data_IF_093158901682
#
_entry.id   IF_093158901682
#
_cell.length_a   1.000
_cell.length_b   1.000
_cell.length_c   1.000
_cell.angle_alpha   90.00
_cell.angle_beta   90.00
_cell.angle_gamma   90.00
#
_symmetry.space_group_name_H-M   'P 1'
#
loop_
_entity.id
_entity.type
_entity.pdbx_description
1 polymer ?
#
# COMPACT_ATOMS: atom_id res chain seq x y z
N UNK A 1 2.87 6.73 4.30
CA UNK A 1 1.91 5.92 4.60
C UNK A 1 1.94 5.16 3.77
N UNK A 2 2.30 4.37 2.58
CA UNK A 2 2.02 3.66 1.77
C UNK A 2 2.35 2.25 1.69
N UNK A 3 3.28 1.92 2.50
CA UNK A 3 3.48 0.54 3.06
C UNK A 3 2.84 -0.18 4.00
N UNK A 4 2.09 1.03 4.46
CA UNK A 4 0.96 0.65 5.70
C UNK A 4 -0.47 0.10 5.34
N UNK A 5 -0.23 -1.30 5.13
CA UNK A 5 -1.90 -1.46 5.36
C UNK A 5 -2.93 -1.25 6.04
N UNK A 6 -3.36 -0.35 6.06
CA UNK A 6 -4.63 -0.37 7.31
C UNK A 6 -5.83 -0.86 7.38
N UNK A 7 -5.98 -1.26 8.59
CA UNK A 7 -7.58 -2.24 8.49
C UNK A 7 -8.62 -2.26 7.49
N UNK A 8 -9.01 -3.21 6.85
CA UNK A 8 -10.08 -3.17 6.01
C UNK A 8 -11.52 -2.23 5.88
N UNK A 9 -11.60 -2.62 7.78
CA UNK A 9 -12.85 -2.16 8.46
C UNK A 9 -12.79 -0.41 8.16
N UNK A 10 -11.51 0.33 7.97
CA UNK A 10 -11.27 1.49 8.36
C UNK A 10 -11.84 2.38 7.00
N UNK A 11 -11.75 1.07 5.69
CA UNK A 11 -12.30 1.49 4.55
C UNK A 11 -11.31 2.80 3.63
N UNK A 12 -9.96 2.64 4.85
CA UNK A 12 -8.90 3.79 3.83
C UNK A 12 -8.68 3.30 2.28
N UNK A 13 -7.92 4.52 1.65
CA UNK A 13 -7.37 4.44 0.58
C UNK A 13 -5.92 3.84 0.63
N UNK A 14 -5.13 3.50 -0.16
CA UNK A 14 -3.97 2.56 -0.24
C UNK A 14 -3.00 3.58 0.57
N UNK A 15 -3.23 5.14 -0.04
CA UNK A 15 -2.46 6.30 -0.04
C UNK A 15 -3.30 7.12 0.57
N UNK A 16 -3.45 7.18 2.30
CA UNK A 16 -4.89 7.93 3.07
C UNK A 16 -4.02 9.10 3.41
N UNK A 17 -4.53 10.19 3.35
CA UNK A 17 -3.96 11.16 3.90
C UNK A 17 -4.44 11.39 5.97
N UNK A 18 -3.49 12.33 6.05
CA UNK A 18 -3.24 12.22 7.64
C UNK A 18 -4.78 12.38 7.86
N UNK A 19 -5.81 13.53 7.69
CA UNK A 19 -6.78 13.73 7.66
C UNK A 19 -7.99 12.90 7.98
N UNK A 20 -7.50 11.75 6.51
CA UNK A 20 -8.67 10.60 6.56
C UNK A 20 -8.30 9.42 7.25
N UNK A 21 -6.81 9.59 7.35
CA UNK A 21 -6.68 8.66 8.58
C UNK A 21 -6.89 9.26 10.26
N UNK A 22 -6.57 10.36 10.27
CA UNK A 22 -7.66 10.61 11.58
C UNK A 22 -8.86 10.77 12.37
N UNK A 23 -9.88 11.06 10.79
CA UNK A 23 -11.25 11.04 10.75
C UNK A 23 -11.64 9.58 11.15
N UNK A 24 -10.97 8.14 10.28
CA UNK A 24 -11.07 6.80 10.33
C UNK A 24 -11.04 6.00 11.43
N UNK A 25 -10.01 7.24 12.64
CA UNK A 25 -9.92 6.65 13.82
C UNK A 25 -10.51 7.32 14.39
N UNK A 26 -11.69 8.18 14.05
CA UNK A 26 -12.64 8.92 15.42
C UNK A 26 -11.67 10.19 15.68
N UNK A 27 -10.01 10.81 15.25
CA UNK A 27 -10.14 11.92 15.92
C UNK A 27 -10.33 13.16 14.75
N UNK A 28 -10.79 14.05 15.73
CA UNK A 28 -11.28 15.72 14.90
C UNK A 28 -9.94 15.98 14.79
N UNK A 29 -10.46 16.46 13.25
CA UNK A 29 -9.76 17.35 12.63
C UNK A 29 -10.00 19.04 12.93
N UNK A 30 -8.84 19.78 13.67
CA UNK A 30 -9.42 21.01 13.80
C UNK A 30 -8.34 22.22 12.53
N UNK A 31 -7.37 21.52 12.50
CA UNK A 31 -6.55 22.52 11.46
C UNK A 31 -5.67 21.76 10.32
N UNK A 32 -5.69 21.91 9.37
CA UNK A 32 -5.01 20.95 8.24
C UNK A 32 -3.74 21.76 7.83
N UNK A 33 -2.66 21.20 7.30
CA UNK A 33 -1.80 22.08 6.82
C UNK A 33 -0.01 22.26 7.67
N UNK A 34 -0.57 22.05 8.98
CA UNK A 34 0.20 22.43 9.59
C UNK A 34 1.25 21.19 10.65
N UNK A 35 2.29 21.22 10.72
CA UNK A 35 3.05 20.33 10.95
C UNK A 35 3.16 19.61 12.85
N UNK A 36 2.47 20.37 13.34
CA UNK A 36 2.14 19.83 14.68
C UNK A 36 0.90 19.70 14.86
N UNK A 37 0.12 20.19 14.18
CA UNK A 37 -1.34 19.54 14.31
C UNK A 37 -1.25 17.65 13.62
N UNK A 38 -0.59 17.96 12.65
CA UNK A 38 -0.28 16.46 11.91
C UNK A 38 0.54 15.60 12.84
N UNK A 39 1.42 15.79 13.69
CA UNK A 39 1.91 14.95 14.36
C UNK A 39 0.83 14.53 15.80
N UNK A 40 0.34 15.32 16.01
CA UNK A 40 -0.75 15.49 17.10
C UNK A 40 -1.99 14.69 16.60
N UNK A 41 -2.44 14.86 15.37
CA UNK A 41 -3.39 13.10 15.02
C UNK A 41 -2.68 12.37 14.72
N UNK A 42 -1.74 12.08 14.38
CA UNK A 42 -0.72 10.90 13.83
C UNK A 42 -0.36 10.18 15.19
N UNK A 43 -0.28 10.62 16.31
CA UNK A 43 0.23 10.56 17.83
C UNK A 43 -1.22 10.01 18.36
N UNK A 44 -2.37 10.65 17.85
CA UNK A 44 -3.81 10.24 18.44
C UNK A 44 -4.27 8.76 17.99
N UNK A 45 -4.06 8.46 16.54
CA UNK A 45 -4.52 7.09 15.53
C UNK A 45 -3.30 6.89 16.42
N UNK A 46 -2.27 6.76 16.69
CA UNK A 46 -1.26 5.57 17.01
C UNK A 46 -1.76 4.63 18.26
N UNK A 47 -2.02 5.87 19.31
CA UNK A 47 -3.14 5.45 20.47
C UNK A 47 -3.81 4.75 20.18
N UNK A 48 -5.01 4.59 19.31
CA UNK A 48 -5.90 4.51 19.19
C UNK A 48 -5.97 3.02 18.07
N UNK A 49 -4.81 2.34 17.73
CA UNK A 49 -4.78 0.62 16.85
C UNK A 49 -4.30 0.16 17.72
N UNK A 50 -4.74 -1.02 18.23
CA UNK A 50 -4.34 -1.98 18.69
C UNK A 50 -3.49 -2.89 18.55
N UNK A 51 -3.05 -2.64 16.88
CA UNK A 51 -2.14 -3.61 16.20
C UNK A 51 -0.61 -2.94 15.87
N UNK A 52 -0.28 -1.31 16.22
CA UNK A 52 0.14 -0.47 15.90
C UNK A 52 1.57 -1.17 15.79
N UNK A 53 2.12 -2.38 16.53
CA UNK A 53 3.62 -2.59 16.74
C UNK A 53 3.34 -3.57 15.34
N UNK A 54 2.58 -4.30 15.18
CA UNK A 54 2.69 -5.34 13.92
C UNK A 54 2.16 -4.57 12.85
N UNK A 55 1.42 -3.77 12.79
CA UNK A 55 1.11 -2.81 11.16
C UNK A 55 2.99 -2.22 10.89
N UNK A 56 3.27 -1.66 11.94
CA UNK A 56 4.37 -0.82 11.75
C UNK A 56 5.65 -1.94 11.25
N UNK A 57 5.99 -3.22 12.15
CA UNK A 57 6.71 -4.28 11.95
C UNK A 57 6.51 -4.54 10.18
N UNK A 58 5.26 -4.93 9.79
CA UNK A 58 4.58 -5.23 8.62
C UNK A 58 4.75 -3.99 7.64
N UNK A 59 5.05 -2.68 7.80
CA UNK A 59 5.14 -1.52 7.27
C UNK A 59 6.53 -1.60 7.07
N UNK A 60 7.81 -2.10 7.63
CA UNK A 60 8.92 -1.81 7.37
C UNK A 60 9.59 -2.95 6.52
N UNK A 61 9.04 -3.86 6.19
CA UNK A 61 9.45 -5.25 5.64
C UNK A 61 10.07 -4.79 4.37
N UNK A 62 11.11 -4.87 3.71
CA UNK A 62 11.33 -4.19 2.82
C UNK A 62 10.67 -4.76 1.01
N UNK A 63 10.81 -4.14 0.54
CA UNK A 63 9.46 -4.42 -0.49
C UNK A 63 10.45 -4.06 -2.17
N UNK A 64 9.65 -4.79 -2.58
CA UNK A 64 10.46 -4.74 -4.20
C UNK A 64 9.38 -4.52 -4.91
N UNK A 65 9.33 -4.01 -6.65
CA UNK A 65 8.31 -3.64 -7.06
C UNK A 65 8.05 -5.38 -7.97
N UNK A 66 6.92 -5.57 -8.34
CA UNK A 66 6.72 -6.92 -8.49
C UNK A 66 5.55 -7.34 -10.17
N UNK A 67 5.95 -7.52 -10.80
CA UNK A 67 4.78 -7.63 -11.97
C UNK A 67 4.57 -9.11 -11.84
N UNK A 68 2.96 -8.88 -11.65
CA UNK A 68 2.12 -10.30 -11.78
C UNK A 68 1.89 -11.05 -13.52
N UNK A 69 2.13 -12.17 -13.05
CA UNK A 69 2.23 -13.32 -14.03
C UNK A 69 0.78 -13.87 -14.47
N UNK A 70 -0.06 -12.93 -14.77
CA UNK A 70 -1.43 -13.58 -14.96
C UNK A 70 -1.78 -13.37 -16.20
N UNK A 71 -2.91 -14.04 -16.98
CA UNK A 71 -3.30 -13.84 -18.81
C UNK A 71 -4.20 -12.98 -18.32
N UNK A 72 -4.68 -12.55 -19.47
CA UNK A 72 -5.79 -12.29 -19.96
C UNK A 72 -7.22 -11.96 -19.50
N UNK A 73 -7.93 -12.75 -19.15
CA UNK A 73 -8.77 -13.13 -18.48
C UNK A 73 -8.86 -13.30 -17.15
N UNK A 74 -7.21 -14.00 -16.44
CA UNK A 74 -7.43 -13.72 -15.18
C UNK A 74 -6.73 -11.69 -14.71
N UNK A 75 -7.04 -11.33 -15.33
CA UNK A 75 -6.68 -10.01 -14.82
C UNK A 75 -7.46 -9.81 -13.67
N UNK A 76 -8.25 -10.26 -13.35
CA UNK A 76 -9.30 -9.36 -12.22
C UNK A 76 -8.43 -9.93 -10.74
N UNK A 77 -8.09 -11.04 -11.17
CA UNK A 77 -6.92 -11.75 -9.99
C UNK A 77 -5.61 -10.63 -9.34
N UNK A 78 -5.38 -10.08 -10.51
CA UNK A 78 -4.34 -8.90 -9.82
C UNK A 78 -4.58 -8.02 -9.47
N UNK A 79 -5.73 -7.12 -10.15
CA UNK A 79 -6.38 -5.96 -9.55
C UNK A 79 -7.24 -6.46 -7.89
N UNK A 80 -7.79 -7.45 -8.08
CA UNK A 80 -8.15 -7.59 -6.68
C UNK A 80 -6.98 -7.62 -5.58
N UNK A 81 -5.84 -7.98 -5.97
CA UNK A 81 -4.92 -7.94 -5.13
C UNK A 81 -3.87 -6.81 -5.08
N UNK A 82 -4.78 -5.62 -5.69
CA UNK A 82 -4.11 -4.45 -5.60
C UNK A 82 -3.18 -3.83 -6.72
N UNK A 83 -2.36 -4.65 -7.52
CA UNK A 83 -1.83 -4.66 -8.38
C UNK A 83 -2.63 -3.47 -9.46
N UNK A 84 -1.48 -2.11 -9.97
CA UNK A 84 -2.03 -1.39 -10.88
C UNK A 84 -1.45 -1.39 -12.54
N UNK A 85 -2.52 -1.49 -13.39
CA UNK A 85 -2.09 -1.72 -14.50
C UNK A 85 -1.58 -0.66 -14.93
N UNK A 86 -0.24 -0.24 -16.15
CA UNK A 86 0.32 0.66 -16.90
C UNK A 86 1.13 1.62 -16.22
N UNK A 87 0.68 1.52 -14.80
CA UNK A 87 1.73 2.16 -13.77
C UNK A 87 2.65 1.57 -12.75
N UNK A 88 3.98 1.51 -12.36
CA UNK A 88 4.94 2.20 -13.89
C UNK A 88 5.21 1.48 -14.66
N UNK A 89 4.85 0.85 -14.67
CA UNK A 89 5.46 0.19 -16.48
C UNK A 89 4.14 -0.50 -16.94
N UNK A 90 4.29 0.60 -18.62
CA UNK A 90 3.68 -0.30 -19.64
C UNK A 90 3.33 -0.85 -19.62
N UNK A 91 1.78 -1.71 -20.24
CA UNK A 91 1.46 -3.23 -20.41
C UNK A 91 1.31 -3.96 -19.25
N UNK A 92 1.50 -3.65 -17.96
CA UNK A 92 2.09 -4.60 -16.93
C UNK A 92 1.15 -4.32 -15.78
N UNK A 93 0.39 -5.76 -14.97
CA UNK A 93 0.07 -5.29 -14.01
C UNK A 93 1.59 -5.06 -12.67
N UNK A 94 1.61 -4.11 -11.82
CA UNK A 94 2.70 -4.14 -10.84
C UNK A 94 2.08 -3.89 -9.42
N UNK A 95 3.07 -3.73 -8.51
CA UNK A 95 2.69 -3.52 -7.01
C UNK A 95 4.06 -3.78 -5.98
N UNK A 96 4.40 -3.11 -5.62
CA UNK A 96 4.90 -3.36 -4.43
C UNK A 96 4.74 -4.29 -3.35
N UNK A 97 5.71 -5.27 -3.37
CA UNK A 97 5.49 -6.35 -2.25
C UNK A 97 6.41 -6.60 -1.52
N UNK A 98 6.37 -6.86 -0.35
CA UNK A 98 7.25 -7.83 0.79
C UNK A 98 7.21 -9.30 0.06
N UNK A 99 8.28 -9.90 0.49
CA UNK A 99 8.04 -11.54 1.15
C UNK A 99 7.09 -12.00 1.16
N UNK A 100 6.60 -11.86 2.29
CA UNK A 100 5.82 -12.25 2.71
C UNK A 100 4.42 -11.63 2.15
N UNK A 101 4.15 -10.75 1.65
CA UNK A 101 2.73 -10.51 0.88
C UNK A 101 3.11 -11.51 -0.55
N UNK A 102 3.96 -11.87 -1.15
CA UNK A 102 4.69 -12.65 -2.29
C UNK A 102 3.80 -13.81 -1.98
N UNK A 103 4.07 -14.60 -1.01
CA UNK A 103 3.82 -15.70 -0.40
C UNK A 103 2.26 -16.03 -0.22
N UNK A 104 1.60 -15.07 0.43
CA UNK A 104 0.29 -15.40 0.10
C UNK A 104 -0.85 -15.17 -1.00
N UNK A 105 -0.19 -14.85 -1.88
CA UNK A 105 -0.98 -14.80 -3.55
C UNK A 105 -1.10 -15.72 -4.49
N UNK A 106 -2.01 -16.16 -4.87
CA UNK A 106 -2.47 -17.33 -5.57
C UNK A 106 -2.07 -17.33 -6.98
N UNK A 107 -1.40 -16.72 -7.13
CA UNK A 107 -0.54 -16.35 -8.67
C UNK A 107 0.50 -15.75 -8.93
N UNK A 108 1.57 -16.33 -9.33
CA UNK A 108 2.62 -16.31 -9.90
C UNK A 108 3.41 -14.66 -9.91
N UNK A 109 4.09 -14.45 -9.08
CA UNK A 109 5.21 -12.70 -9.74
C UNK A 109 6.21 -12.85 -9.91
N UNK A 110 7.02 -11.61 -10.67
CA UNK A 110 8.44 -11.45 -10.73
C UNK A 110 8.71 -10.44 -10.41
N UNK A 111 10.00 -9.94 -9.47
CA UNK A 111 10.18 -8.71 -9.63
C UNK A 111 10.51 -8.48 -10.92
N UNK A 112 10.47 -6.49 -10.57
CA UNK A 112 11.22 -5.86 -11.85
C UNK A 112 12.14 -5.28 -11.85
N UNK A 113 13.08 -5.04 -12.47
CA UNK A 113 14.48 -4.19 -12.38
C UNK A 113 13.95 -3.08 -13.32
N UNK A 114 13.49 -1.80 -12.37
CA UNK A 114 13.30 -0.32 -13.59
C UNK A 114 14.21 0.02 -14.58
N UNK A 115 15.15 -0.22 -14.48
CA UNK A 115 15.95 0.16 -15.73
C UNK A 115 16.59 -0.73 -16.55
N UNK A 116 15.97 -1.90 -16.71
CA UNK A 116 15.91 -3.03 -18.08
C UNK A 116 14.80 -2.82 -18.78
N UNK A 117 13.58 -3.20 -18.08
CA UNK A 117 12.14 -2.59 -18.58
C UNK A 117 11.74 -1.28 -19.80
N UNK A 118 12.71 -0.09 -19.14
CA UNK A 118 12.09 0.91 -19.71
C UNK A 118 13.12 0.84 -21.28
N UNK A 119 14.29 0.12 -21.24
CA UNK A 119 14.61 -0.19 -22.66
C UNK A 119 14.30 -1.01 -23.62
N UNK A 120 13.19 -1.92 -22.87
CA UNK A 120 12.69 -3.08 -23.64
C UNK A 120 10.51 -2.70 -24.62
N UNK A 121 10.52 -1.38 -24.14
CA UNK A 121 9.06 -1.00 -24.35
C UNK A 121 9.02 -0.12 -25.65
#
# INVERSE_FOLDING_TARGET
MEDIRWPAERQLRSRPSVRDLALAYGVPVWAAHRALSDCIYIAEVFARCDDLEQLLERGLEPRQLMRARVSFDERHLAKAAGFRWNDPIKGAWTRRLSDREVAELEFPVAPVELEADRLSA
#
